data_IF_810767167874
#
_entry.id   IF_810767167874
#
_cell.length_a   1.000
_cell.length_b   1.000
_cell.length_c   1.000
_cell.angle_alpha   90.00
_cell.angle_beta   90.00
_cell.angle_gamma   90.00
#
_symmetry.space_group_name_H-M   'P 1'
#
loop_
_entity.id
_entity.type
_entity.pdbx_description
1 polymer ?
#
# COMPACT_ATOMS: atom_id res chain seq x y z
N UNK A 1 -0.78 8.16 -11.51
CA UNK A 1 -0.85 9.00 -10.47
C UNK A 1 -1.56 9.06 -9.21
N UNK A 2 -2.53 9.66 -9.80
CA UNK A 2 -4.25 9.63 -9.51
C UNK A 2 -4.72 8.68 -8.26
N UNK A 3 -4.24 7.27 -8.54
CA UNK A 3 -4.10 5.91 -7.90
C UNK A 3 -3.28 4.95 -7.24
N UNK A 4 -2.53 5.94 -7.02
CA UNK A 4 -1.49 5.53 -6.16
C UNK A 4 -0.46 4.45 -6.97
N UNK A 5 0.24 5.06 -8.10
CA UNK A 5 1.14 4.27 -8.67
C UNK A 5 2.59 4.03 -8.28
N UNK A 6 3.44 3.48 -7.82
CA UNK A 6 4.50 3.45 -7.44
C UNK A 6 5.06 4.50 -8.08
N UNK A 7 5.99 5.12 -8.08
CA UNK A 7 7.03 6.08 -8.50
C UNK A 7 8.09 5.98 -9.51
N UNK A 8 8.63 4.69 -9.04
CA UNK A 8 9.97 4.02 -9.66
C UNK A 8 9.70 3.32 -10.93
N UNK A 9 8.43 2.69 -11.07
CA UNK A 9 7.83 2.30 -12.22
C UNK A 9 7.45 2.53 -13.51
N UNK A 10 6.45 3.81 -12.58
CA UNK A 10 5.68 4.99 -13.82
C UNK A 10 6.37 5.73 -14.66
N UNK A 11 7.85 6.27 -14.14
CA UNK A 11 8.55 6.41 -15.26
C UNK A 11 9.02 5.96 -16.69
N UNK A 12 9.19 4.88 -16.20
CA UNK A 12 9.43 3.69 -17.58
C UNK A 12 8.31 3.28 -18.18
N UNK A 13 6.86 3.05 -17.50
CA UNK A 13 5.76 3.12 -18.26
C UNK A 13 4.76 4.44 -19.08
N UNK A 14 5.49 5.54 -18.57
CA UNK A 14 5.39 6.67 -19.63
C UNK A 14 5.98 6.80 -20.82
N UNK A 15 7.55 6.73 -20.48
CA UNK A 15 8.33 6.79 -21.44
C UNK A 15 7.74 5.47 -22.86
N UNK A 16 8.00 4.34 -22.39
CA UNK A 16 7.70 3.50 -23.39
C UNK A 16 6.00 3.54 -23.83
N UNK A 17 5.22 4.32 -22.92
CA UNK A 17 3.70 5.07 -23.98
C UNK A 17 4.51 6.19 -24.99
N UNK A 18 4.85 6.56 -24.64
CA UNK A 18 5.36 8.02 -24.95
C UNK A 18 6.05 7.21 -26.53
N UNK A 19 6.71 6.56 -26.33
CA UNK A 19 7.17 5.85 -27.96
C UNK A 19 6.33 5.28 -28.31
N UNK A 20 5.10 4.48 -28.33
CA UNK A 20 4.44 3.85 -28.48
C UNK A 20 3.11 4.50 -29.49
N UNK A 21 3.04 5.96 -28.80
CA UNK A 21 2.41 7.32 -29.38
C UNK A 21 3.48 8.23 -30.09
N UNK A 22 4.82 7.58 -30.55
CA UNK A 22 5.40 8.44 -31.30
C UNK A 22 5.57 9.83 -31.07
N UNK A 23 5.36 10.28 -29.73
CA UNK A 23 6.20 11.82 -29.33
C UNK A 23 6.48 11.88 -28.37
N UNK A 24 7.24 12.83 -28.39
CA UNK A 24 8.45 13.37 -27.82
C UNK A 24 8.30 13.94 -26.02
N UNK A 25 8.52 13.41 -25.35
CA UNK A 25 8.11 13.70 -23.65
C UNK A 25 8.48 13.24 -22.46
N UNK A 26 9.52 14.43 -21.91
CA UNK A 26 10.12 14.47 -20.65
C UNK A 26 9.22 14.28 -19.41
N UNK A 27 9.63 13.73 -18.75
CA UNK A 27 9.20 13.72 -17.55
C UNK A 27 10.25 13.83 -16.21
N UNK A 28 9.52 14.92 -15.56
CA UNK A 28 9.93 15.22 -14.05
C UNK A 28 9.24 14.84 -13.10
N UNK A 29 10.15 13.91 -12.39
CA UNK A 29 9.27 13.45 -11.36
C UNK A 29 9.85 14.38 -9.61
N UNK A 30 8.60 15.05 -9.07
CA UNK A 30 8.48 15.53 -7.68
C UNK A 30 7.74 14.93 -6.65
N UNK A 31 8.14 14.99 -5.59
CA UNK A 31 7.26 14.37 -4.00
C UNK A 31 5.62 14.68 -5.09
N UNK A 32 5.12 13.83 -4.68
CA UNK A 32 3.31 13.47 -5.00
C UNK A 32 2.75 14.32 -6.06
N UNK A 33 3.71 14.67 -7.18
CA UNK A 33 3.51 15.11 -8.46
C UNK A 33 3.90 14.76 -9.71
N UNK A 34 3.78 14.93 -10.90
CA UNK A 34 4.52 14.64 -12.11
C UNK A 34 4.27 15.85 -12.74
N UNK A 35 5.69 15.99 -13.42
CA UNK A 35 6.14 17.47 -14.70
C UNK A 35 6.07 16.86 -16.03
N UNK A 36 5.28 16.79 -16.69
CA UNK A 36 5.17 16.21 -18.07
C UNK A 36 5.53 17.07 -19.07
N UNK A 37 6.41 17.30 -19.69
CA UNK A 37 6.87 18.65 -21.07
C UNK A 37 6.86 17.67 -22.04
N UNK A 38 5.87 18.06 -23.45
CA UNK A 38 5.04 17.26 -24.13
C UNK A 38 5.99 18.60 -25.45
N UNK A 39 7.24 18.12 -26.08
CA UNK A 39 7.78 18.99 -26.96
C UNK A 39 7.09 19.13 -28.47
N UNK A 40 6.75 19.19 -29.02
CA UNK A 40 5.96 19.81 -30.28
C UNK A 40 6.95 20.43 -31.06
N UNK A 41 7.87 19.60 -31.86
CA UNK A 41 8.57 19.66 -32.98
C UNK A 41 8.68 20.88 -33.70
N UNK A 42 6.57 20.40 -34.37
CA UNK A 42 6.52 20.69 -35.69
C UNK A 42 6.05 22.45 -35.38
N UNK A 43 5.63 22.70 -34.05
CA UNK A 43 5.19 24.14 -34.13
C UNK A 43 5.89 25.28 -33.05
N UNK A 44 6.81 24.12 -32.84
CA UNK A 44 8.38 24.65 -32.21
C UNK A 44 7.76 25.15 -30.25
N UNK A 45 6.89 24.95 -29.97
CA UNK A 45 6.08 25.14 -29.04
C UNK A 45 6.46 23.55 -27.79
N UNK A 46 6.48 24.09 -26.62
CA UNK A 46 6.72 22.90 -25.44
C UNK A 46 5.05 23.39 -24.50
N UNK A 47 4.56 22.15 -24.33
CA UNK A 47 3.25 22.22 -23.09
C UNK A 47 4.14 21.75 -21.88
N UNK A 48 3.57 22.17 -21.00
CA UNK A 48 3.79 21.34 -19.44
C UNK A 48 2.85 20.86 -18.75
N UNK A 49 2.85 20.17 -18.04
CA UNK A 49 1.36 19.95 -17.74
C UNK A 49 2.21 18.74 -16.43
N UNK A 50 1.70 19.56 -15.05
CA UNK A 50 1.41 18.95 -13.62
C UNK A 50 0.24 18.23 -13.29
N UNK A 51 0.84 17.02 -13.25
CA UNK A 51 0.06 16.25 -12.53
C UNK A 51 0.15 15.62 -10.69
N UNK A 52 -0.84 15.68 -10.00
CA UNK A 52 -0.66 15.85 -8.79
C UNK A 52 -1.20 14.34 -8.34
N UNK A 53 -1.16 13.53 -7.24
CA UNK A 53 -1.35 12.55 -6.81
C UNK A 53 -2.89 12.98 -6.24
N UNK A 54 -3.59 11.89 -5.49
CA UNK A 54 -4.91 11.60 -5.07
C UNK A 54 -5.55 11.34 -4.01
N UNK A 55 -4.87 9.87 -3.89
CA UNK A 55 -4.76 8.55 -3.39
C UNK A 55 -4.39 7.49 -4.09
N UNK A 56 -4.76 6.41 -3.02
CA UNK A 56 -4.38 4.80 -3.60
C UNK A 56 -6.58 4.04 -3.52
N UNK A 57 -6.12 3.79 -5.37
CA UNK A 57 -7.16 3.18 -5.49
C UNK A 57 -6.75 1.65 -6.36
N UNK A 58 -7.26 0.83 -6.11
CA UNK A 58 -5.98 -0.72 -6.69
C UNK A 58 -6.71 -0.78 -7.94
N UNK A 59 -8.16 -0.94 -8.10
CA UNK A 59 -9.38 -1.17 -8.95
C UNK A 59 -8.91 -0.37 -10.06
N UNK A 60 -8.75 1.27 -9.79
CA UNK A 60 -9.29 2.34 -11.11
C UNK A 60 -7.35 2.10 -11.58
N UNK A 61 -6.03 1.55 -10.74
CA UNK A 61 -4.87 1.81 -11.16
C UNK A 61 -4.73 0.74 -11.96
N UNK A 62 -5.50 -1.33 -11.83
CA UNK A 62 -5.36 -2.14 -12.25
C UNK A 62 -5.91 -1.66 -13.76
N UNK A 63 -6.77 -1.06 -13.77
CA UNK A 63 -8.26 -0.35 -15.42
C UNK A 63 -7.22 0.10 -15.64
N UNK A 64 -6.58 1.26 -15.34
CA UNK A 64 -5.66 2.33 -16.30
C UNK A 64 -4.60 1.86 -17.01
N UNK A 65 -3.85 0.56 -15.98
CA UNK A 65 -2.86 -0.12 -16.58
C UNK A 65 -3.21 -0.91 -17.35
N UNK A 66 -3.97 -1.71 -17.76
CA UNK A 66 -4.83 -2.43 -18.41
C UNK A 66 -5.02 -1.55 -19.80
N UNK A 67 -5.65 -0.45 -19.63
CA UNK A 67 -5.92 0.31 -21.06
C UNK A 67 -4.17 0.99 -21.69
N UNK A 68 -3.34 1.41 -20.85
CA UNK A 68 -2.35 1.64 -21.57
C UNK A 68 -1.53 0.25 -21.96
N UNK A 69 -1.48 -0.71 -21.22
CA UNK A 69 -0.60 -2.04 -22.18
C UNK A 69 -1.79 -2.28 -23.41
N UNK A 70 -3.04 -2.17 -23.26
CA UNK A 70 -3.62 -2.07 -25.03
C UNK A 70 -3.43 -1.35 -25.81
N UNK A 71 -3.58 0.15 -25.64
CA UNK A 71 -2.63 0.82 -26.42
C UNK A 71 -1.30 0.78 -26.90
N UNK A 72 -0.50 0.40 -26.16
CA UNK A 72 1.03 0.04 -26.45
C UNK A 72 1.05 -1.04 -27.35
N UNK A 73 0.08 -1.88 -27.23
CA UNK A 73 0.68 -3.63 -27.78
C UNK A 73 -1.09 -3.37 -29.60
N UNK A 74 -1.20 -1.96 -29.39
CA UNK A 74 -2.06 -2.19 -31.03
C UNK A 74 -3.34 -2.71 -31.00
N UNK A 75 -3.67 -3.12 -29.49
CA UNK A 75 -5.05 -3.60 -29.21
C UNK A 75 -6.12 -2.68 -29.29
N UNK A 76 -5.80 -1.61 -28.83
CA UNK A 76 -7.05 -0.82 -28.79
C UNK A 76 -6.40 0.61 -29.29
N UNK A 77 -7.15 1.71 -30.02
CA UNK A 77 -7.35 2.80 -30.81
C UNK A 77 -6.22 3.32 -29.45
N UNK A 78 -5.92 4.66 -29.99
CA UNK A 78 -5.72 5.65 -28.69
C UNK A 78 -7.12 6.19 -28.77
N UNK A 79 -8.15 6.89 -29.36
CA UNK A 79 -9.03 7.71 -29.14
C UNK A 79 -10.51 6.58 -28.18
N UNK A 80 -10.22 5.28 -28.34
CA UNK A 80 -11.10 4.19 -27.65
C UNK A 80 -10.48 4.31 -26.25
N UNK A 81 -8.88 4.30 -25.90
CA UNK A 81 -7.87 4.56 -24.82
C UNK A 81 -8.49 5.93 -24.11
N UNK A 82 -8.67 7.06 -24.55
CA UNK A 82 -9.44 7.90 -24.09
C UNK A 82 -10.36 7.86 -23.67
N UNK A 83 -11.35 7.75 -24.27
CA UNK A 83 -12.60 7.06 -23.34
C UNK A 83 -12.76 6.36 -22.24
N UNK A 84 -11.61 5.22 -22.65
CA UNK A 84 -12.54 3.85 -21.28
C UNK A 84 -11.56 4.83 -20.09
N UNK A 85 -10.77 5.88 -20.48
CA UNK A 85 -10.08 6.61 -19.22
C UNK A 85 -10.80 7.13 -18.48
N UNK A 86 -11.32 8.37 -19.32
CA UNK A 86 -12.70 9.22 -19.04
C UNK A 86 -13.57 8.23 -17.96
N UNK A 87 -13.96 7.03 -18.49
CA UNK A 87 -14.86 6.24 -18.08
C UNK A 87 -14.64 5.28 -16.50
N UNK A 88 -13.17 5.63 -16.63
CA UNK A 88 -12.64 5.26 -15.31
C UNK A 88 -12.56 5.94 -13.99
N UNK A 89 -12.18 7.47 -15.01
CA UNK A 89 -11.76 8.62 -14.13
C UNK A 89 -13.71 9.24 -13.67
N UNK A 90 -14.91 8.66 -13.95
CA UNK A 90 -15.88 8.98 -13.75
C UNK A 90 -16.61 8.23 -13.17
N UNK A 91 -16.23 7.17 -13.08
CA UNK A 91 -16.97 5.88 -12.11
C UNK A 91 -17.08 6.07 -10.53
N UNK A 92 -18.35 6.07 -10.30
CA UNK A 92 -18.35 6.50 -8.91
C UNK A 92 -17.71 5.17 -7.99
N UNK A 93 -17.52 5.60 -6.42
CA UNK A 93 -16.49 4.71 -5.60
C UNK A 93 -17.11 3.44 -5.59
N UNK A 94 -16.27 2.11 -5.57
CA UNK A 94 -17.12 0.77 -5.61
C UNK A 94 -17.85 0.62 -4.38
N UNK A 95 -17.89 1.13 -3.38
CA UNK A 95 -18.07 0.56 -1.96
C UNK A 95 -18.78 2.01 -1.14
N UNK A 96 -19.89 1.59 -0.57
CA UNK A 96 -20.66 2.89 0.12
C UNK A 96 -20.10 2.97 1.67
N UNK A 97 -20.00 4.77 2.01
CA UNK A 97 -19.38 4.97 2.93
C UNK A 97 -19.38 4.16 4.41
N UNK A 98 -20.94 4.20 4.58
CA UNK A 98 -21.08 2.99 5.49
C UNK A 98 -20.54 1.62 5.87
N UNK A 99 -21.00 0.93 4.29
CA UNK A 99 -19.45 -0.75 4.52
C UNK A 99 -18.51 -0.41 4.94
N UNK A 100 -17.84 0.61 4.28
CA UNK A 100 -15.89 1.28 4.39
C UNK A 100 -15.79 1.23 6.13
N UNK A 101 -16.83 2.33 6.47
CA UNK A 101 -16.99 2.36 7.89
C UNK A 101 -17.29 0.58 8.69
N UNK A 102 -17.61 -0.29 8.67
CA UNK A 102 -17.93 -1.27 9.10
C UNK A 102 -16.45 -2.47 8.54
N UNK A 103 -16.16 -2.12 7.27
CA UNK A 103 -15.22 -2.62 7.70
C UNK A 103 -13.33 -1.91 8.14
N UNK A 104 -13.25 -0.95 8.30
CA UNK A 104 -12.78 -0.21 9.16
C UNK A 104 -12.72 -1.31 10.61
N UNK A 105 -13.81 -1.34 10.80
CA UNK A 105 -14.24 -2.54 12.30
C UNK A 105 -13.63 -3.84 12.50
N UNK A 106 -14.27 -4.16 11.11
CA UNK A 106 -13.38 -5.71 11.11
C UNK A 106 -12.15 -5.40 10.71
N UNK A 107 -11.21 -4.63 10.61
CA UNK A 107 -9.95 -4.63 10.13
C UNK A 107 -9.30 -4.33 11.44
N UNK A 108 -9.79 -3.81 12.49
CA UNK A 108 -9.08 -3.26 13.78
C UNK A 108 -9.20 -5.14 14.64
N UNK A 109 -10.43 -5.83 14.36
CA UNK A 109 -10.68 -7.10 14.93
C UNK A 109 -9.22 -8.09 14.66
N UNK A 110 -9.36 -7.78 13.13
CA UNK A 110 -8.27 -8.70 12.09
C UNK A 110 -6.77 -8.82 12.47
N UNK A 111 -6.27 -7.16 12.54
CA UNK A 111 -5.12 -7.07 13.39
C UNK A 111 -5.13 -7.24 14.70
N UNK A 112 -6.03 -7.05 15.69
CA UNK A 112 -5.01 -7.11 16.53
C UNK A 112 -4.57 -8.49 17.75
N UNK A 113 -4.91 -9.86 17.41
CA UNK A 113 -4.56 -10.82 17.43
C UNK A 113 -2.50 -10.94 17.07
N UNK A 114 -3.01 -10.91 15.84
CA UNK A 114 -1.31 -11.29 15.09
C UNK A 114 -0.39 -10.36 15.58
N UNK A 115 -0.64 -9.02 15.45
CA UNK A 115 0.14 -7.69 15.56
C UNK A 115 0.36 -7.22 17.01
N UNK A 116 -0.46 -7.34 17.68
CA UNK A 116 -0.09 -6.52 19.10
C UNK A 116 -0.70 -7.81 20.00
N UNK A 117 -1.19 -8.90 19.96
CA UNK A 117 -1.19 -9.89 20.51
C UNK A 117 -2.27 -10.08 21.70
N UNK A 118 -3.53 -9.11 21.08
CA UNK A 118 -4.51 -9.28 22.20
C UNK A 118 -5.10 -10.36 22.53
N UNK A 119 -6.34 -10.51 23.01
CA UNK A 119 -7.13 -11.61 23.48
C UNK A 119 -8.80 -10.98 23.17
N UNK A 120 -9.61 -12.00 22.77
CA UNK A 120 -10.49 -12.24 22.30
C UNK A 120 -11.40 -11.64 22.94
N UNK A 121 -10.90 -11.23 24.63
CA UNK A 121 -11.97 -10.34 25.27
C UNK A 121 -11.65 -8.49 24.57
N UNK A 122 -10.49 -8.02 23.53
CA UNK A 122 -10.11 -7.01 23.76
C UNK A 122 -10.91 -6.64 22.24
N UNK A 123 -11.74 -7.66 21.40
CA UNK A 123 -11.74 -7.43 19.98
C UNK A 123 -12.79 -6.56 20.00
N UNK A 124 -13.73 -6.71 20.55
CA UNK A 124 -14.78 -5.70 20.51
C UNK A 124 -14.54 -4.37 20.53
N UNK A 125 -13.60 -4.18 21.43
CA UNK A 125 -13.07 -2.39 21.85
C UNK A 125 -12.04 -1.94 20.93
N UNK A 126 -11.70 -3.09 19.79
CA UNK A 126 -11.02 -2.55 18.92
C UNK A 126 -11.90 -1.95 17.31
N UNK A 127 -12.75 -3.28 17.23
CA UNK A 127 -14.39 -2.91 16.44
C UNK A 127 -14.37 -1.62 16.67
N UNK A 128 -14.53 -0.93 17.94
CA UNK A 128 -15.64 0.22 18.29
C UNK A 128 -14.58 1.34 17.46
N UNK A 129 -13.03 1.26 18.44
CA UNK A 129 -12.29 2.53 18.40
C UNK A 129 -11.75 2.54 16.40
N UNK A 130 -11.65 1.28 15.84
CA UNK A 130 -11.76 0.85 14.64
C UNK A 130 -12.62 2.06 13.64
N UNK A 131 -13.77 1.52 13.87
CA UNK A 131 -15.06 2.33 13.43
C UNK A 131 -14.74 4.06 13.51
N UNK A 132 -13.92 3.95 14.55
CA UNK A 132 -14.07 5.75 14.94
C UNK A 132 -13.21 6.10 14.48
N UNK A 133 -11.88 5.25 13.94
CA UNK A 133 -11.10 5.96 12.81
C UNK A 133 -11.65 6.36 11.50
N UNK A 134 -12.70 5.31 11.31
CA UNK A 134 -13.45 5.40 10.06
C UNK A 134 -14.15 6.69 9.76
N UNK A 135 -14.94 7.19 10.84
CA UNK A 135 -15.51 8.23 10.78
C UNK A 135 -14.81 9.47 10.77
N UNK A 136 -13.68 9.44 11.55
CA UNK A 136 -12.72 10.20 11.17
C UNK A 136 -11.70 10.73 9.79
N UNK A 137 -11.81 9.72 9.43
CA UNK A 137 -10.64 9.27 8.15
C UNK A 137 -12.22 9.74 7.06
N UNK A 138 -13.01 9.22 6.95
CA UNK A 138 -14.28 9.45 5.95
C UNK A 138 -15.00 10.18 5.81
N UNK A 139 -15.01 11.07 7.00
CA UNK A 139 -16.23 12.36 6.77
C UNK A 139 -15.82 13.28 8.18
N UNK A 140 -14.82 13.20 8.46
CA UNK A 140 -14.23 14.66 9.64
C UNK A 140 -13.20 15.07 8.31
N UNK A 141 -11.91 14.58 8.51
CA UNK A 141 -10.94 14.64 7.04
C UNK A 141 -11.35 15.42 5.98
N UNK A 142 -12.00 15.28 5.37
CA UNK A 142 -12.20 15.92 4.11
C UNK A 142 -13.07 16.77 4.24
N UNK A 143 -13.75 17.53 5.55
CA UNK A 143 -14.45 18.65 5.97
C UNK A 143 -13.32 19.92 5.48
N UNK A 144 -12.49 19.48 6.52
CA UNK A 144 -11.30 21.15 6.90
C UNK A 144 -10.08 20.70 6.79
N UNK A 145 -9.62 21.76 5.68
CA UNK A 145 -7.84 21.07 5.52
C UNK A 145 -7.35 20.98 6.45
N UNK A 146 -7.40 22.23 7.54
CA UNK A 146 -6.44 22.08 8.56
C UNK A 146 -6.63 20.84 9.76
N UNK A 147 -7.96 20.30 9.89
CA UNK A 147 -8.14 18.63 10.13
C UNK A 147 -7.36 17.47 9.64
N UNK A 148 -7.43 17.95 8.52
CA UNK A 148 -6.64 16.64 7.15
C UNK A 148 -5.32 16.57 7.53
N UNK A 149 -4.18 17.61 8.00
CA UNK A 149 -3.29 17.68 8.19
C UNK A 149 -3.02 16.78 9.75
N UNK A 150 -4.10 17.08 10.57
CA UNK A 150 -3.82 17.10 11.73
C UNK A 150 -4.36 15.99 12.51
N UNK A 151 -4.87 15.05 11.58
CA UNK A 151 -6.35 13.96 11.74
C UNK A 151 -4.82 13.06 12.67
N UNK A 152 -4.16 12.53 12.25
CA UNK A 152 -3.04 11.15 13.01
C UNK A 152 -2.85 12.13 14.01
N UNK A 153 -2.67 13.22 14.40
CA UNK A 153 -1.64 12.91 15.90
C UNK A 153 -2.95 13.23 16.19
N UNK A 154 -4.05 13.72 16.31
CA UNK A 154 -5.67 13.63 16.90
C UNK A 154 -5.98 12.37 17.17
N UNK A 155 -6.25 11.59 16.36
CA UNK A 155 -6.62 10.19 16.23
C UNK A 155 -5.39 9.47 17.45
N UNK A 156 -3.81 9.70 17.38
CA UNK A 156 -3.47 8.93 18.25
C UNK A 156 -3.86 9.21 19.38
N UNK A 157 -3.62 10.62 19.65
CA UNK A 157 -3.78 11.17 21.22
C UNK A 157 -5.33 10.52 21.68
N UNK A 158 -6.40 10.70 20.77
CA UNK A 158 -7.86 10.02 21.29
C UNK A 158 -7.74 8.30 21.63
N UNK A 159 -6.72 7.49 20.66
CA UNK A 159 -7.29 6.33 20.76
C UNK A 159 -5.78 5.89 21.85
N UNK A 160 -5.13 6.65 22.19
CA UNK A 160 -4.12 6.41 23.67
C UNK A 160 -4.66 6.65 24.82
N UNK A 161 -5.56 7.77 24.64
CA UNK A 161 -6.19 8.31 25.64
C UNK A 161 -7.74 6.72 26.30
N UNK A 162 -8.21 6.61 25.55
CA UNK A 162 -9.53 5.63 25.33
C UNK A 162 -8.47 4.82 25.36
N UNK A 163 -7.55 3.90 24.98
CA UNK A 163 -7.22 2.39 24.98
C UNK A 163 -6.55 2.70 26.82
N UNK A 164 -5.84 3.63 26.90
CA UNK A 164 -5.36 3.70 28.54
C UNK A 164 -6.69 3.78 29.40
N UNK A 165 -7.66 4.74 29.26
CA UNK A 165 -9.00 4.31 30.07
C UNK A 165 -9.27 3.05 29.93
N UNK A 166 -9.74 1.96 29.14
CA UNK A 166 -10.39 1.07 28.89
C UNK A 166 -9.55 0.01 29.56
N UNK A 167 -8.01 0.06 28.98
CA UNK A 167 -6.86 -0.84 29.64
C UNK A 167 -6.61 -0.64 31.21
N UNK A 168 -7.09 0.35 31.83
CA UNK A 168 -7.23 0.68 33.14
C UNK A 168 -8.52 0.09 34.28
N UNK A 169 -9.25 -0.29 33.04
CA UNK A 169 -10.23 -1.13 34.34
C UNK A 169 -10.14 -2.29 34.83
N UNK A 170 -10.56 -2.14 36.08
CA UNK A 170 -9.76 -3.57 36.72
C UNK A 170 -11.53 -4.51 37.34
N UNK A 171 -11.38 -5.72 37.24
CA UNK A 171 -12.04 -7.07 37.53
C UNK A 171 -12.07 -6.60 39.34
N UNK A 172 -13.22 -7.36 40.20
CA UNK A 172 -13.33 -7.76 41.13
C UNK A 172 -11.79 -8.11 42.02
N UNK A 173 -11.46 -9.03 41.49
CA UNK A 173 -10.03 -9.53 41.74
C UNK A 173 -8.69 -8.81 41.60
N UNK A 174 -8.73 -7.76 40.85
CA UNK A 174 -7.45 -6.84 40.94
C UNK A 174 -7.00 -6.96 39.33
N UNK A 175 -7.37 -8.00 38.33
CA UNK A 175 -7.13 -8.29 37.09
C UNK A 175 -7.00 -7.11 36.47
N UNK A 176 -6.39 -6.46 35.68
CA UNK A 176 -6.52 -5.72 34.20
C UNK A 176 -7.49 -6.89 33.03
N UNK A 177 -8.91 -6.22 32.97
CA UNK A 177 -9.66 -6.96 31.98
C UNK A 177 -9.11 -6.56 30.30
N UNK A 178 -9.03 -5.62 29.87
CA UNK A 178 -8.62 -5.17 28.79
C UNK A 178 -7.07 -4.87 28.35
N UNK A 179 -6.45 -4.78 27.51
CA UNK A 179 -5.22 -4.90 26.89
C UNK A 179 -4.99 -3.36 26.55
N UNK A 180 -4.23 -2.73 27.22
CA UNK A 180 -3.90 -1.15 26.85
C UNK A 180 -3.30 -0.92 25.12
N UNK A 181 -1.99 -2.20 25.00
CA UNK A 181 -1.44 -1.94 23.84
C UNK A 181 -1.96 -2.72 22.67
N UNK A 182 -2.84 -3.22 22.84
CA UNK A 182 -3.98 -4.44 21.65
C UNK A 182 -4.98 -3.32 21.34
N UNK A 183 -5.45 -2.54 22.22
CA UNK A 183 -6.60 -1.71 21.78
C UNK A 183 -6.23 -0.42 21.10
N UNK A 184 -5.42 0.35 21.65
CA UNK A 184 -4.98 1.54 21.13
C UNK A 184 -4.08 1.48 19.74
N UNK A 185 -3.30 0.46 19.91
CA UNK A 185 -2.58 0.05 18.75
C UNK A 185 -2.94 -0.76 17.21
N UNK A 186 -4.32 -1.05 17.49
CA UNK A 186 -4.93 -2.18 16.04
C UNK A 186 -5.73 -0.76 16.19
N UNK A 187 -6.72 0.24 16.39
CA UNK A 187 -6.77 1.28 15.95
C UNK A 187 -6.03 2.55 15.31
N UNK A 188 -5.00 2.82 15.58
CA UNK A 188 -3.43 3.62 15.29
C UNK A 188 -3.46 2.95 13.62
N UNK A 189 -3.17 1.42 13.96
CA UNK A 189 -2.60 0.76 12.96
C UNK A 189 -2.87 1.17 11.48
N UNK A 190 -4.31 1.20 11.20
CA UNK A 190 -4.91 1.96 9.64
C UNK A 190 -4.48 3.35 9.27
N UNK A 191 -3.96 4.14 10.26
CA UNK A 191 -3.11 5.14 10.00
C UNK A 191 -1.90 5.36 9.73
N UNK A 192 -1.37 4.62 10.00
CA UNK A 192 0.21 4.22 9.82
C UNK A 192 0.50 3.94 8.34
N UNK A 193 1.62 5.00 7.96
CA UNK A 193 1.86 5.10 6.30
C UNK A 193 2.88 4.54 5.70
N UNK A 194 2.58 2.66 6.09
CA UNK A 194 3.44 1.42 5.95
C UNK A 194 3.31 1.12 4.46
N UNK A 195 3.17 1.70 3.53
CA UNK A 195 3.21 1.29 2.05
C UNK A 195 3.95 2.85 1.73
N UNK A 196 3.81 4.10 2.39
CA UNK A 196 4.36 5.24 1.96
C UNK A 196 6.44 4.89 1.95
N UNK A 197 5.95 4.42 3.40
CA UNK A 197 7.48 3.99 3.47
C UNK A 197 8.53 2.90 2.71
N UNK A 198 7.60 1.93 2.71
CA UNK A 198 8.35 0.81 1.56
C UNK A 198 8.17 0.95 0.39
N UNK A 199 6.99 2.23 -0.46
CA UNK A 199 7.77 2.75 -1.49
C UNK A 199 9.44 3.58 -1.68
N UNK A 200 8.95 4.38 -0.31
CA UNK A 200 10.15 5.22 -0.10
C UNK A 200 11.62 4.83 -0.39
N UNK A 201 11.66 3.84 0.40
CA UNK A 201 12.97 2.72 0.48
C UNK A 201 13.13 1.69 -1.03
N UNK A 202 12.26 1.64 -1.73
CA UNK A 202 12.22 1.29 -3.11
C UNK A 202 12.76 1.89 -3.87
N UNK A 203 11.94 3.45 -4.15
CA UNK A 203 12.49 4.32 -4.83
C UNK A 203 14.35 4.83 -4.38
N UNK A 204 14.37 4.99 -3.40
CA UNK A 204 15.79 4.66 -3.05
C UNK A 204 16.63 4.23 -3.34
N UNK A 205 16.26 2.74 -3.16
CA UNK A 205 17.69 1.76 -3.80
C UNK A 205 17.59 1.91 -5.69
N UNK A 206 16.08 2.50 -6.33
CA UNK A 206 16.21 2.62 -7.70
C UNK A 206 16.74 3.94 -8.11
N UNK A 207 17.41 4.64 -6.95
CA UNK A 207 18.51 5.68 -7.24
C UNK A 207 17.48 7.27 -7.53
N UNK A 208 16.42 6.88 -6.98
CA UNK A 208 15.41 8.49 -7.36
C UNK A 208 15.69 8.89 -6.19
N UNK A 209 17.02 9.23 -5.74
CA UNK A 209 17.13 9.78 -4.07
C UNK A 209 16.65 11.13 -4.20
N UNK A 210 16.28 12.04 -4.59
CA UNK A 210 15.68 13.22 -4.59
C UNK A 210 13.81 13.16 -3.89
N UNK A 211 13.51 12.30 -4.88
CA UNK A 211 11.87 12.15 -4.65
C UNK A 211 11.62 11.27 -3.66
N UNK A 212 12.64 10.27 -3.23
CA UNK A 212 12.15 9.16 -2.48
C UNK A 212 12.50 9.95 -0.76
N UNK A 213 14.02 10.92 -0.78
CA UNK A 213 14.41 11.46 0.25
C UNK A 213 13.71 12.08 0.85
N UNK A 214 12.67 12.95 0.07
CA UNK A 214 11.45 13.41 0.75
C UNK A 214 10.51 12.94 1.56
N UNK A 215 9.90 12.04 0.67
CA UNK A 215 9.04 11.16 0.89
C UNK A 215 9.49 10.31 2.15
N UNK A 216 10.46 9.83 2.73
CA UNK A 216 11.16 9.12 4.04
C UNK A 216 11.24 9.98 5.12
N UNK A 217 11.78 11.65 4.82
CA UNK A 217 11.75 12.24 5.66
C UNK A 217 10.12 12.45 6.07
N UNK A 218 9.48 12.83 5.39
CA UNK A 218 7.89 12.93 5.62
C UNK A 218 7.65 11.80 6.58
N UNK A 219 7.54 10.47 5.92
CA UNK A 219 7.24 9.45 7.14
C UNK A 219 8.05 9.07 8.58
N UNK A 220 8.87 9.36 8.52
CA UNK A 220 9.95 9.69 9.85
C UNK A 220 9.39 11.14 10.60
N UNK A 221 8.71 12.13 10.00
CA UNK A 221 8.14 13.38 10.77
C UNK A 221 7.14 12.76 11.50
N UNK A 222 6.35 11.88 9.96
CA UNK A 222 4.99 11.47 10.25
C UNK A 222 4.96 10.38 11.87
N UNK A 223 5.99 9.54 11.50
CA UNK A 223 6.07 8.37 12.82
C UNK A 223 5.81 8.95 14.19
N UNK A 224 7.40 10.22 13.94
CA UNK A 224 7.59 10.87 15.44
C UNK A 224 6.47 11.84 15.83
N UNK A 225 5.29 12.28 15.19
CA UNK A 225 3.98 13.07 15.59
C UNK A 225 2.92 12.06 15.79
N UNK A 226 2.66 10.53 15.64
CA UNK A 226 2.06 9.65 16.06
C UNK A 226 2.65 9.27 17.25
N UNK A 227 3.90 9.18 17.48
CA UNK A 227 4.58 8.93 18.88
C UNK A 227 3.60 9.66 20.10
N UNK A 228 4.50 11.06 19.55
CA UNK A 228 3.91 12.20 20.23
C UNK A 228 2.29 12.35 20.94
N UNK A 229 1.71 12.05 20.07
CA UNK A 229 0.27 11.66 20.27
C UNK A 229 0.39 10.40 20.83
N UNK A 230 0.40 9.71 20.59
CA UNK A 230 0.58 8.11 21.62
C UNK A 230 0.65 9.31 23.23
N UNK A 231 2.48 10.18 23.36
CA UNK A 231 2.32 9.95 24.38
C UNK A 231 1.45 11.27 25.16
N UNK A 232 1.21 12.35 24.67
CA UNK A 232 -0.35 13.03 24.76
C UNK A 232 -1.41 12.01 25.94
N UNK A 233 -1.97 11.78 24.57
CA UNK A 233 -3.08 10.63 25.21
C UNK A 233 -3.15 9.86 26.19
N UNK A 234 -1.88 9.13 26.60
CA UNK A 234 -1.76 8.47 27.56
C UNK A 234 -0.82 9.28 28.62
N UNK A 235 -0.63 10.24 28.55
CA UNK A 235 -0.29 10.91 29.67
C UNK A 235 -1.37 11.95 30.68
N UNK A 236 -2.54 12.07 29.41
CA UNK A 236 -3.38 12.95 29.88
C UNK A 236 -4.50 12.20 30.76
N UNK A 237 -4.39 10.56 30.17
CA UNK A 237 -5.69 9.61 31.20
C UNK A 237 -4.80 9.65 32.37
N UNK A 238 -2.80 9.31 32.03
CA UNK A 238 -3.08 9.09 33.08
C UNK A 238 -2.30 10.22 34.79
N UNK A 239 -2.73 11.74 34.26
CA UNK A 239 -2.76 11.96 34.93
C UNK A 239 -3.83 12.25 36.24
N UNK A 240 -5.53 11.79 35.61
CA UNK A 240 -6.78 11.60 35.77
C UNK A 240 -6.70 10.25 37.30
N UNK A 241 -5.57 8.62 36.52
CA UNK A 241 -5.89 8.07 37.40
C UNK A 241 -3.73 7.93 37.35
N UNK A 242 -3.39 7.99 38.53
CA UNK A 242 -2.20 7.17 39.11
C UNK A 242 -1.92 5.70 38.98
N UNK A 243 -2.78 5.02 39.32
CA UNK A 243 -2.63 3.65 38.93
C UNK A 243 -3.14 3.33 37.56
N UNK A 244 -3.30 3.77 36.47
CA UNK A 244 -3.46 3.33 35.26
C UNK A 244 -2.41 3.16 34.67
N UNK A 245 -2.97 1.71 33.41
CA UNK A 245 -1.72 0.70 33.03
C UNK A 245 -0.88 1.38 32.48
N UNK A 246 0.35 1.02 32.72
CA UNK A 246 1.97 1.52 31.34
C UNK A 246 2.09 -0.01 30.75
N UNK A 247 2.06 -0.63 30.78
CA UNK A 247 2.02 -2.20 29.97
C UNK A 247 2.00 -1.68 28.87
N UNK A 248 2.38 -2.41 27.75
CA UNK A 248 2.36 -2.11 26.44
C UNK A 248 1.62 -4.10 25.95
N UNK A 249 2.60 -4.55 26.73
CA UNK A 249 2.36 -5.77 26.59
C UNK A 249 1.23 -6.98 27.05
N UNK A 250 0.42 -7.54 25.91
CA UNK A 250 -0.85 -8.17 26.44
C UNK A 250 -0.20 -9.40 26.86
N UNK A 251 -0.99 -9.83 28.36
CA UNK A 251 -0.95 -10.97 29.16
C UNK A 251 -1.78 -12.30 28.25
N UNK A 252 -1.51 -13.28 28.13
CA UNK A 252 -2.75 -14.70 27.56
C UNK A 252 -2.65 -14.15 26.56
N UNK A 253 -1.67 -13.99 25.34
CA UNK A 253 -2.14 -13.92 24.02
C UNK A 253 -2.65 -14.78 23.27
N UNK A 254 -4.06 -14.69 22.52
CA UNK A 254 -4.05 -15.56 21.63
C UNK A 254 -3.50 -16.55 20.62
N UNK A 255 -3.34 -17.79 20.85
CA UNK A 255 -2.81 -19.01 19.99
C UNK A 255 -1.95 -18.82 18.90
N UNK A 256 -0.37 -18.52 18.44
CA UNK A 256 -0.28 -18.46 17.04
C UNK A 256 -1.09 -19.09 15.98
N UNK A 257 -1.79 -20.23 16.17
CA UNK A 257 -2.81 -21.03 15.43
C UNK A 257 -3.72 -19.92 14.94
N UNK A 258 -4.30 -18.88 15.54
CA UNK A 258 -5.39 -18.28 14.72
C UNK A 258 -5.05 -17.33 14.15
N UNK A 259 -3.36 -17.05 13.92
CA UNK A 259 -3.11 -16.12 13.23
C UNK A 259 -3.18 -16.47 11.08
N UNK A 260 -3.18 -17.99 11.14
CA UNK A 260 -4.22 -18.56 9.69
C UNK A 260 -5.26 -18.28 9.36
N UNK A 261 -6.12 -17.77 10.15
CA UNK A 261 -7.34 -16.93 9.89
C UNK A 261 -7.53 -15.51 10.12
N UNK A 262 -6.84 -15.14 10.84
CA UNK A 262 -7.18 -13.63 11.32
C UNK A 262 -6.07 -12.52 10.09
N UNK A 263 -4.86 -13.65 9.79
CA UNK A 263 -3.94 -12.67 8.57
C UNK A 263 -4.85 -12.60 7.17
N UNK A 264 -5.11 -13.75 6.34
CA UNK A 264 -6.11 -13.52 5.30
C UNK A 264 -7.60 -12.58 5.57
N UNK A 265 -8.20 -13.32 6.86
CA UNK A 265 -9.26 -11.46 7.24
C UNK A 265 -8.39 -10.66 6.99
N UNK A 266 -7.58 -10.02 7.60
CA UNK A 266 -7.13 -8.48 8.04
C UNK A 266 -6.50 -8.27 6.49
N UNK A 267 -6.19 -9.04 5.83
CA UNK A 267 -5.77 -9.03 4.19
C UNK A 267 -7.05 -8.51 3.46
N UNK A 268 -7.76 -9.21 3.79
CA UNK A 268 -8.90 -8.46 2.83
C UNK A 268 -9.68 -7.54 2.83
N UNK A 269 -9.66 -7.41 4.35
CA UNK A 269 -9.96 -5.68 4.77
C UNK A 269 -9.65 -5.00 4.13
N UNK A 270 -7.92 -5.04 4.55
CA UNK A 270 -6.64 -3.87 4.00
C UNK A 270 -7.31 -3.80 2.31
N UNK A 271 -7.36 -5.01 1.51
CA UNK A 271 -7.51 -4.85 0.47
C UNK A 271 -9.02 -3.93 -0.41
N UNK A 272 -9.60 -4.55 0.80
CA UNK A 272 -10.97 -3.90 0.33
C UNK A 272 -11.20 -2.06 0.27
N UNK A 273 -10.23 -1.63 1.73
CA UNK A 273 -10.38 -0.67 2.21
C UNK A 273 -8.97 0.44 1.20
N UNK A 274 -7.97 -0.71 0.49
CA UNK A 274 -7.47 0.41 -0.78
C UNK A 274 -8.06 0.36 -2.00
N UNK A 275 -9.50 0.22 -2.23
CA UNK A 275 -10.27 0.15 -3.11
C UNK A 275 -9.99 -1.36 -4.38
N UNK A 276 -9.38 -2.41 -3.74
CA UNK A 276 -9.46 -3.50 -4.74
C UNK A 276 -10.74 -4.14 -5.35
N UNK A 277 -10.93 -4.52 -6.42
CA UNK A 277 -11.79 -5.16 -7.15
C UNK A 277 -11.73 -6.94 -5.99
N UNK A 278 -13.30 -7.54 -5.89
CA UNK A 278 -13.83 -8.58 -5.58
C UNK A 278 -12.49 -9.99 -6.36
N UNK A 279 -12.51 -9.70 -7.62
CA UNK A 279 -11.97 -10.67 -8.36
C UNK A 279 -10.42 -10.77 -8.15
N UNK A 280 -10.01 -9.56 -7.67
CA UNK A 280 -8.18 -9.01 -7.17
C UNK A 280 -8.26 -10.24 -5.99
N UNK A 281 -8.99 -9.82 -4.90
CA UNK A 281 -9.30 -9.70 -3.68
C UNK A 281 -8.74 -11.46 -3.12
N UNK A 282 -8.69 -12.55 -4.39
CA UNK A 282 -8.29 -13.67 -3.70
C UNK A 282 -6.39 -13.75 -3.86
N UNK A 283 -6.08 -13.06 -5.06
CA UNK A 283 -4.44 -13.44 -5.29
C UNK A 283 -3.63 -12.34 -4.29
N UNK A 284 -4.53 -11.16 -3.99
CA UNK A 284 -4.08 -10.39 -2.86
C UNK A 284 -3.64 -10.86 -1.43
N UNK A 285 -4.88 -11.89 -1.21
CA UNK A 285 -4.91 -12.20 0.30
C UNK A 285 -3.75 -13.60 0.09
N UNK A 286 -3.65 -14.36 -0.85
CA UNK A 286 -2.67 -15.46 -0.98
C UNK A 286 -1.47 -14.93 -1.03
N UNK A 287 -0.64 -13.83 -1.47
CA UNK A 287 0.16 -12.96 -1.61
C UNK A 287 0.96 -12.78 0.00
N UNK A 288 -0.15 -12.14 0.49
CA UNK A 288 0.08 -11.77 1.59
C UNK A 288 0.36 -12.69 2.96
N UNK A 289 -0.62 -13.64 2.85
CA UNK A 289 -0.69 -14.97 3.83
C UNK A 289 0.81 -15.55 3.72
N UNK A 290 0.71 -15.78 2.82
CA UNK A 290 2.35 -16.51 2.41
C UNK A 290 3.53 -15.68 2.47
N UNK A 291 3.41 -14.38 2.35
CA UNK A 291 4.54 -13.54 2.69
C UNK A 291 4.31 -13.81 4.49
N UNK A 292 3.34 -13.33 4.90
CA UNK A 292 3.25 -13.72 6.67
C UNK A 292 3.80 -14.86 7.36
N UNK A 293 3.54 -15.96 6.60
CA UNK A 293 4.21 -17.66 6.53
C UNK A 293 5.71 -17.18 6.79
N UNK A 294 6.30 -16.49 5.38
CA UNK A 294 7.07 -16.47 5.63
C UNK A 294 8.25 -15.50 6.65
N UNK A 295 7.78 -14.60 6.91
CA UNK A 295 7.85 -13.79 7.82
C UNK A 295 8.02 -14.17 9.35
N UNK A 296 7.27 -14.97 9.70
CA UNK A 296 6.52 -15.19 11.20
C UNK A 296 8.06 -16.92 10.96
N UNK A 297 8.01 -17.89 10.11
CA UNK A 297 9.06 -18.87 10.24
C UNK A 297 10.53 -18.33 10.38
N UNK A 298 10.81 -16.94 9.59
CA UNK A 298 12.42 -16.62 9.43
C UNK A 298 12.45 -15.96 10.13
N UNK A 299 11.89 -15.11 10.85
CA UNK A 299 11.73 -14.61 12.19
C UNK A 299 12.36 -15.32 13.65
N UNK A 300 11.46 -16.22 13.59
CA UNK A 300 11.48 -17.65 14.89
C UNK A 300 12.74 -18.61 14.46
N UNK A 301 13.52 -18.84 12.85
CA UNK A 301 14.54 -19.69 13.08
C UNK A 301 15.90 -18.64 13.00
N UNK A 302 15.90 -17.24 12.85
CA UNK A 302 16.54 -16.25 13.20
C UNK A 302 16.62 -15.52 14.21
N UNK A 303 16.39 -16.57 15.48
CA UNK A 303 16.44 -15.97 16.73
C UNK A 303 15.82 -14.50 17.13
N UNK A 304 14.30 -14.48 16.39
CA UNK A 304 13.41 -13.53 16.66
C UNK A 304 14.07 -12.16 15.93
N UNK A 305 14.93 -12.91 14.91
CA UNK A 305 15.82 -10.98 14.20
C UNK A 305 14.42 -11.00 13.55
N UNK A 306 13.86 -9.57 13.42
CA UNK A 306 12.82 -8.75 12.47
C UNK A 306 13.59 -8.55 11.26
N UNK A 307 14.85 -7.96 11.04
CA UNK A 307 15.06 -7.90 9.38
C UNK A 307 15.02 -9.05 8.84
N UNK A 308 15.44 -10.43 9.71
CA UNK A 308 15.23 -11.52 8.68
C UNK A 308 14.00 -11.86 8.14
N UNK A 309 13.09 -11.31 9.37
CA UNK A 309 12.13 -11.62 8.38
C UNK A 309 11.06 -10.69 7.69
N UNK A 310 11.39 -9.56 7.69
CA UNK A 310 10.87 -8.44 6.79
C UNK A 310 11.44 -9.16 5.17
N UNK A 311 12.75 -9.28 5.43
CA UNK A 311 13.56 -9.84 4.07
C UNK A 311 13.20 -11.06 3.61
N UNK A 312 12.99 -11.65 4.04
CA UNK A 312 12.11 -13.00 3.67
C UNK A 312 10.72 -12.97 3.45
N UNK A 313 10.10 -12.01 4.46
CA UNK A 313 8.74 -11.78 4.03
C UNK A 313 8.56 -10.83 2.30
N UNK A 314 9.54 -9.73 2.59
CA UNK A 314 9.43 -9.58 0.83
C UNK A 314 10.11 -9.97 0.23
N UNK A 315 11.26 -11.17 0.13
CA UNK A 315 11.46 -11.92 -1.10
C UNK A 315 10.10 -13.10 -1.47
N UNK A 316 9.43 -13.50 -0.13
CA UNK A 316 8.36 -14.27 -0.71
C UNK A 316 7.43 -13.75 -1.76
N UNK A 317 7.10 -11.96 -1.42
CA UNK A 317 5.90 -10.90 -1.56
C UNK A 317 6.37 -10.61 -3.04
N UNK A 318 7.71 -10.73 -3.28
CA UNK A 318 8.54 -10.49 -4.91
C UNK A 318 7.98 -12.07 -5.66
N UNK A 319 8.27 -12.97 -4.94
CA UNK A 319 8.46 -13.98 -6.07
C UNK A 319 7.33 -14.37 -6.40
N UNK A 320 6.07 -14.34 -5.29
CA UNK A 320 4.58 -14.49 -5.91
C UNK A 320 3.54 -13.43 -6.44
N UNK A 321 4.20 -12.12 -6.72
CA UNK A 321 4.02 -11.01 -7.15
C UNK A 321 4.32 -11.52 -8.17
N UNK A 322 5.32 -11.69 -8.83
CA UNK A 322 5.92 -11.57 -10.65
C UNK A 322 5.33 -13.18 -10.48
N UNK A 323 4.88 -14.27 -10.05
CA UNK A 323 4.17 -15.14 -10.46
C UNK A 323 2.84 -14.78 -10.86
N UNK A 324 2.44 -14.12 -9.91
CA UNK A 324 1.16 -13.89 -10.38
C UNK A 324 0.71 -13.29 -12.07
N UNK A 325 1.92 -11.71 -11.83
CA UNK A 325 1.62 -11.67 -13.09
C UNK A 325 2.00 -11.97 -14.43
N UNK A 326 2.79 -13.14 -14.38
CA UNK A 326 3.02 -14.37 -15.34
C UNK A 326 1.87 -14.93 -15.63
N UNK A 327 1.57 -15.92 -14.52
CA UNK A 327 0.19 -16.60 -14.59
C UNK A 327 -0.87 -15.41 -15.23
N UNK A 328 -1.17 -14.62 -14.80
CA UNK A 328 -2.43 -13.55 -15.75
C UNK A 328 -2.31 -13.40 -16.88
N UNK A 329 -1.18 -12.96 -17.45
CA UNK A 329 -0.44 -13.29 -18.96
C UNK A 329 -1.11 -14.49 -19.37
N UNK A 330 -0.72 -15.88 -19.33
CA UNK A 330 -1.10 -17.03 -20.06
C UNK A 330 -2.55 -16.78 -19.53
N UNK A 331 -3.47 -17.00 -18.71
CA UNK A 331 -4.72 -17.07 -18.15
C UNK A 331 -5.57 -16.62 -19.65
N UNK A 332 -5.20 -15.02 -19.52
CA UNK A 332 -5.79 -14.19 -20.39
C UNK A 332 -5.34 -14.66 -22.06
N UNK A 333 -4.10 -14.97 -22.23
CA UNK A 333 -3.89 -15.52 -23.66
C UNK A 333 -4.64 -16.54 -23.87
N UNK A 334 -4.90 -18.05 -22.73
CA UNK A 334 -6.00 -18.74 -22.89
C UNK A 334 -7.23 -18.77 -23.09
N UNK A 335 -7.95 -17.95 -22.23
CA UNK A 335 -9.31 -17.40 -22.58
C UNK A 335 -9.35 -16.71 -24.24
N UNK A 336 -8.23 -15.99 -24.90
CA UNK A 336 -8.41 -15.21 -25.81
C UNK A 336 -8.60 -16.47 -27.15
N UNK A 337 -7.61 -17.54 -26.79
CA UNK A 337 -7.24 -18.25 -27.94
C UNK A 337 -8.57 -19.30 -27.56
N UNK A 338 -9.45 -19.19 -26.59
CA UNK A 338 -10.56 -20.50 -27.02
C UNK A 338 -11.87 -19.60 -27.52
N UNK A 339 -11.63 -18.06 -27.13
CA UNK A 339 -13.15 -17.48 -27.82
C UNK A 339 -12.81 -17.43 -29.36
N UNK A 340 -11.82 -16.97 -29.45
CA UNK A 340 -11.20 -17.06 -31.38
C UNK A 340 -11.85 -18.44 -31.70
N UNK A 341 -11.31 -19.47 -30.64
CA UNK A 341 -11.75 -21.06 -31.33
C UNK A 341 -13.45 -21.16 -31.28
N UNK A 342 -14.34 -20.41 -30.78
CA UNK A 342 -15.63 -20.14 -30.78
C UNK A 342 -16.37 -19.52 -31.93
N UNK A 343 -15.79 -18.53 -32.51
CA UNK A 343 -16.24 -17.49 -32.87
C UNK A 343 -15.92 -17.63 -34.70
N UNK A 344 -15.68 -18.93 -35.22
CA UNK A 344 -15.26 -19.07 -36.45
C UNK A 344 -16.24 -20.16 -36.91
N UNK A 345 -17.38 -19.85 -37.95
CA UNK A 345 -17.88 -21.06 -38.66
C UNK A 345 -16.88 -21.67 -39.56
N UNK A 346 -16.22 -23.09 -39.75
CA UNK A 346 -15.61 -23.46 -40.64
C UNK A 346 -15.88 -22.93 -42.09
N UNK A 347 -15.00 -22.08 -42.35
CA UNK A 347 -14.82 -22.10 -44.21
C UNK A 347 -13.63 -22.25 -44.30
N UNK A 348 -12.91 -23.90 -44.62
CA UNK A 348 -12.25 -23.85 -45.19
C UNK A 348 -11.18 -23.36 -46.45
N UNK A 349 -10.05 -23.28 -46.22
CA UNK A 349 -9.52 -22.50 -47.60
C UNK A 349 -7.82 -22.62 -47.18
N UNK A 350 -7.25 -23.67 -47.73
CA UNK A 350 -5.89 -24.14 -48.15
C UNK A 350 -5.06 -23.02 -48.71
N UNK A 351 -3.31 -23.58 -48.41
CA UNK A 351 -2.11 -23.04 -48.84
C UNK A 351 -1.61 -21.41 -48.85
N UNK A 352 -0.87 -21.23 -48.63
CA UNK A 352 0.29 -21.54 -48.91
C UNK A 352 1.56 -20.55 -48.24
N UNK A 353 2.83 -21.32 -47.83
CA UNK A 353 3.63 -20.70 -47.82
C UNK A 353 3.86 -19.49 -48.38
N UNK A 354 5.11 -18.44 -48.13
CA UNK A 354 6.07 -17.44 -48.88
C UNK A 354 6.84 -16.77 -47.58
N UNK A 355 7.96 -16.12 -47.23
CA UNK A 355 8.85 -15.60 -46.52
C UNK A 355 8.51 -14.10 -47.80
N UNK A 356 9.89 -13.31 -46.84
CA UNK A 356 9.58 -12.12 -47.55
C UNK A 356 9.43 -10.64 -46.97
N UNK A 357 10.05 -9.76 -46.30
CA UNK A 357 10.65 -8.65 -46.59
C UNK A 357 10.12 -7.68 -46.02
N UNK A 358 11.01 -6.74 -45.96
CA UNK A 358 10.20 -5.35 -45.61
C UNK A 358 9.97 -4.54 -47.07
N UNK A 359 8.59 -3.23 -46.28
CA UNK A 359 9.32 -1.78 -47.58
C UNK A 359 7.97 -1.26 -46.23
N UNK A 360 8.54 0.41 -46.47
CA UNK A 360 7.86 1.41 -46.24
C UNK A 360 6.23 1.40 -47.35
N UNK A 361 5.22 2.43 -47.28
CA UNK A 361 4.94 3.48 -48.01
C UNK A 361 3.56 4.19 -47.92
N UNK A 362 3.65 5.47 -47.15
CA UNK A 362 2.56 6.50 -47.64
C UNK A 362 1.71 6.85 -47.48
N UNK A 363 1.02 8.20 -47.35
CA UNK A 363 -0.14 8.82 -47.01
C UNK A 363 -0.56 9.30 -48.23
N UNK A 364 -2.38 9.33 -48.43
CA UNK A 364 -3.37 9.93 -48.77
C UNK A 364 -4.34 9.55 -48.87
N UNK A 365 -5.44 10.37 -48.34
CA UNK A 365 -6.68 11.15 -48.21
C UNK A 365 -8.21 10.06 -49.17
N UNK A 366 -8.99 10.48 -48.38
CA UNK A 366 -10.32 10.97 -48.76
C UNK A 366 -11.46 9.62 -48.87
N UNK A 367 -12.62 9.69 -48.54
CA UNK A 367 -13.66 8.82 -48.79
C UNK A 367 -14.69 7.79 -48.07
N UNK A 368 -15.58 8.85 -47.05
CA UNK A 368 -17.12 8.21 -46.57
C UNK A 368 -16.73 7.00 -45.69
N UNK A 369 -17.09 6.52 -44.50
CA UNK A 369 -16.99 5.47 -43.81
C UNK A 369 -18.30 5.78 -43.17
N UNK A 370 -19.82 5.04 -43.90
CA UNK A 370 -20.75 4.33 -43.13
C UNK A 370 -21.04 4.24 -41.95
N UNK A 371 -22.31 4.62 -41.06
CA UNK A 371 -22.65 4.25 -39.93
C UNK A 371 -23.42 2.73 -39.99
N UNK A 372 -22.67 1.73 -39.60
CA UNK A 372 -23.47 0.63 -39.02
C UNK A 372 -22.69 0.45 -37.45
N UNK A 373 -23.27 0.23 -36.62
CA UNK A 373 -23.11 0.23 -34.89
C UNK A 373 -23.08 -0.91 -35.16
N UNK A 374 -21.96 -1.77 -34.35
CA UNK A 374 -21.88 -3.12 -34.03
C UNK A 374 -21.10 -2.18 -32.50
N UNK A 375 -21.86 -2.43 -31.27
CA UNK A 375 -21.99 -2.20 -30.45
C UNK A 375 -20.88 -3.26 -30.03
N UNK A 376 -19.21 -3.04 -29.87
CA UNK A 376 -18.53 -4.07 -29.24
C UNK A 376 -18.44 -4.07 -27.86
N UNK A 377 -19.91 -4.36 -27.29
CA UNK A 377 -20.44 -4.61 -25.71
C UNK A 377 -19.08 -5.29 -25.16
N UNK A 378 -18.21 -4.55 -23.95
CA UNK A 378 -18.02 -5.51 -22.81
C UNK A 378 -16.80 -6.66 -22.80
N UNK A 379 -15.92 -6.47 -23.53
CA UNK A 379 -14.55 -7.04 -22.85
C UNK A 379 -14.45 -7.07 -21.45
N UNK A 380 -14.71 -8.27 -21.00
CA UNK A 380 -14.72 -8.14 -19.32
C UNK A 380 -12.91 -8.42 -19.38
N UNK A 381 -11.87 -7.42 -19.33
CA UNK A 381 -10.62 -7.48 -19.13
C UNK A 381 -10.66 -8.31 -17.69
N UNK A 382 -9.84 -9.37 -17.71
CA UNK A 382 -9.62 -10.47 -16.58
C UNK A 382 -8.63 -9.60 -16.10
N UNK A 383 -8.50 -8.83 -14.45
CA UNK A 383 -7.46 -8.35 -13.82
C UNK A 383 -6.16 -8.52 -13.43
N UNK A 384 -5.42 -9.48 -14.46
CA UNK A 384 -5.06 -10.61 -13.41
C UNK A 384 -2.81 -10.01 -14.14
N UNK A 385 -2.47 -8.80 -14.28
CA UNK A 385 -1.51 -8.31 -14.77
C UNK A 385 -0.88 -6.91 -14.22
N UNK A 386 -1.31 -6.79 -13.05
CA UNK A 386 -0.45 -5.66 -12.19
C UNK A 386 0.02 -6.06 -11.00
N UNK A 387 1.63 -6.94 -10.58
CA UNK A 387 2.37 -7.34 -10.19
C UNK A 387 1.90 -6.29 -8.53
N UNK A 388 2.39 -4.93 -9.01
CA UNK A 388 2.90 -3.70 -7.59
C UNK A 388 0.88 -3.77 -6.83
N UNK A 389 0.04 -3.63 -7.81
CA UNK A 389 -1.11 -3.61 -7.64
C UNK A 389 -1.64 -4.65 -6.33
N UNK A 390 -1.27 -5.80 -6.81
CA UNK A 390 -1.24 -7.22 -5.99
C UNK A 390 -0.86 -7.53 -5.00
N UNK A 391 0.64 -6.72 -4.75
CA UNK A 391 1.52 -6.91 -3.33
C UNK A 391 0.93 -5.46 -2.67
N UNK A 392 0.40 -4.63 -2.68
CA UNK A 392 -0.11 -3.79 -2.08
C UNK A 392 -0.39 -3.91 -0.23
N UNK A 393 -1.76 -4.82 -0.45
CA UNK A 393 -1.67 -5.19 0.98
C UNK A 393 -0.88 -5.94 1.69
N UNK A 394 -0.32 -6.63 0.99
CA UNK A 394 1.00 -7.47 1.71
C UNK A 394 1.91 -6.57 2.32
N UNK A 395 2.05 -5.27 1.58
CA UNK A 395 3.56 -3.76 1.90
C UNK A 395 2.88 -3.39 3.21
N UNK A 396 1.21 -3.45 3.31
CA UNK A 396 0.29 -2.76 4.89
C UNK A 396 0.56 -3.79 5.72
N UNK A 397 0.12 -4.78 5.43
CA UNK A 397 0.65 -5.88 6.81
C UNK A 397 1.55 -6.19 7.16
N UNK A 398 2.83 -5.99 6.17
CA UNK A 398 3.96 -6.24 6.62
C UNK A 398 5.00 -5.20 7.63
N UNK A 399 4.78 -3.81 7.05
CA UNK A 399 4.86 -2.88 8.03
C UNK A 399 4.84 -2.61 9.82
N UNK A 400 3.28 -2.81 9.77
CA UNK A 400 2.79 -2.86 11.18
C UNK A 400 3.31 -3.99 12.19
N UNK A 401 3.32 -4.90 11.28
CA UNK A 401 4.11 -6.14 12.28
C UNK A 401 5.43 -5.77 13.14
N UNK A 402 6.17 -4.87 11.95
CA UNK A 402 7.04 -4.79 12.78
C UNK A 402 7.50 -3.48 13.55
N UNK A 403 6.31 -2.65 13.38
CA UNK A 403 6.32 -1.62 14.01
C UNK A 403 5.49 -1.80 15.30
N UNK A 404 4.62 -2.62 14.90
CA UNK A 404 3.81 -3.01 16.74
C UNK A 404 5.20 -3.93 17.51
N UNK A 405 6.07 -4.63 17.34
CA UNK A 405 7.10 -5.59 18.17
C UNK A 405 8.12 -4.40 18.74
N UNK A 406 7.79 -3.27 19.58
CA UNK A 406 8.08 -2.29 20.85
C UNK A 406 8.85 -1.06 20.32
N UNK A 407 8.39 -0.52 18.94
CA UNK A 407 9.44 0.45 18.98
C UNK A 407 8.67 2.20 19.58
N UNK A 408 7.50 2.75 18.75
CA UNK A 408 7.19 4.57 18.80
C UNK A 408 5.87 3.96 19.82
N UNK A 409 5.19 2.94 20.10
CA UNK A 409 4.16 2.78 20.94
C UNK A 409 4.47 3.24 22.64
N UNK A 410 6.22 2.24 22.59
CA UNK A 410 6.91 1.75 24.09
C UNK A 410 7.18 3.28 24.18
N UNK A 411 8.34 4.09 23.29
CA UNK A 411 8.49 5.42 23.54
C UNK A 411 7.60 6.64 24.10
N UNK A 412 6.59 6.88 23.53
CA UNK A 412 5.81 7.68 23.78
C UNK A 412 5.03 6.90 25.12
N UNK A 413 4.68 6.09 25.37
CA UNK A 413 4.18 5.77 26.76
C UNK A 413 5.93 5.46 28.09
N UNK A 414 6.86 5.42 27.46
CA UNK A 414 8.17 5.60 28.81
C UNK A 414 8.14 7.26 28.54
N UNK A 415 7.80 7.97 27.20
CA UNK A 415 7.65 9.75 27.66
C UNK A 415 6.55 9.81 28.36
N UNK A 416 5.23 9.40 28.88
CA UNK A 416 4.36 9.38 29.57
C UNK A 416 4.39 9.40 30.79
N UNK A 417 5.32 7.99 31.24
CA UNK A 417 5.24 8.12 32.83
C UNK A 417 6.40 8.23 33.11
N UNK A 418 8.03 9.00 32.35
CA UNK A 418 8.28 9.83 32.93
C UNK A 418 7.89 11.52 33.43
N UNK A 419 6.71 11.60 32.69
CA UNK A 419 5.74 13.17 33.01
C UNK A 419 5.42 12.65 34.07
N UNK A 420 4.40 11.56 34.16
CA UNK A 420 3.22 11.17 35.06
C UNK A 420 4.50 10.95 36.76
N UNK A 421 5.43 10.41 36.63
CA UNK A 421 6.27 10.19 37.85
C UNK A 421 6.97 11.04 38.48
N UNK A 422 7.27 12.78 37.91
CA UNK A 422 7.74 13.80 38.22
C UNK A 422 9.03 13.32 38.50
N UNK A 423 9.68 12.92 37.64
CA UNK A 423 10.76 12.06 37.14
C UNK A 423 11.59 13.34 36.16
N UNK A 424 11.17 14.33 35.65
CA UNK A 424 11.35 15.67 35.06
C UNK A 424 12.09 16.61 36.18
N UNK A 425 13.34 16.49 35.96
CA UNK A 425 13.97 18.15 36.60
C UNK A 425 13.96 18.93 35.71
N UNK A 426 13.67 20.30 35.63
CA UNK A 426 13.72 21.12 34.39
C UNK A 426 14.35 20.99 33.42
N UNK A 427 13.95 21.04 32.60
CA UNK A 427 14.82 20.94 30.91
C UNK A 427 15.70 22.55 31.20
N UNK A 428 16.59 22.35 31.41
CA UNK A 428 18.20 23.24 30.48
C UNK A 428 17.78 22.98 28.81
N UNK A 429 18.43 23.69 28.17
CA UNK A 429 18.75 23.45 26.62
C UNK A 429 18.97 21.87 25.82
N UNK A 430 17.95 21.66 25.07
CA UNK A 430 18.42 20.20 24.98
C UNK A 430 19.67 19.67 24.76
N UNK A 431 20.15 18.90 25.32
CA UNK A 431 21.66 18.15 25.10
C UNK A 431 20.95 17.06 24.37
N UNK A 432 21.92 16.34 24.15
CA UNK A 432 21.75 15.21 23.08
C UNK A 432 21.15 14.22 23.79
N UNK A 433 21.25 13.95 25.29
CA UNK A 433 21.21 13.03 26.07
C UNK A 433 19.55 13.23 26.43
N UNK A 434 18.86 14.38 26.38
CA UNK A 434 17.53 14.51 26.70
C UNK A 434 16.36 13.49 26.16
N UNK A 435 15.68 12.69 27.15
CA UNK A 435 14.90 11.44 26.95
C UNK A 435 13.78 11.60 25.78
N UNK A 436 13.56 12.26 25.58
CA UNK A 436 12.64 13.07 23.85
C UNK A 436 13.90 12.26 23.01
N UNK A 437 15.10 12.44 22.54
CA UNK A 437 16.17 11.96 21.71
C UNK A 437 16.37 11.03 21.76
N UNK A 438 16.47 10.09 23.44
CA UNK A 438 16.77 8.95 23.33
C UNK A 438 15.29 7.35 23.06
N UNK A 439 14.07 8.72 23.23
CA UNK A 439 13.29 8.00 22.90
C UNK A 439 12.64 8.22 21.36
N UNK A 440 13.08 9.22 20.77
CA UNK A 440 12.69 9.17 19.37
C UNK A 440 13.81 8.49 18.42
N UNK A 441 14.97 8.09 19.12
CA UNK A 441 15.82 7.46 17.94
C UNK A 441 15.69 5.86 17.43
N UNK A 442 14.86 4.97 18.57
CA UNK A 442 14.86 3.98 18.57
C UNK A 442 13.45 3.84 17.37
N UNK A 443 12.55 4.52 16.93
CA UNK A 443 11.15 4.40 16.57
C UNK A 443 11.73 5.45 15.09
N UNK A 444 12.39 6.32 14.61
CA UNK A 444 13.29 5.94 13.37
C UNK A 444 14.17 4.74 12.28
N UNK A 445 14.83 4.38 13.73
CA UNK A 445 15.51 2.87 13.47
C UNK A 445 14.82 2.12 13.18
N UNK A 446 13.60 1.76 13.69
CA UNK A 446 12.62 0.58 13.70
C UNK A 446 12.21 0.87 12.29
N UNK A 447 11.27 1.82 12.14
CA UNK A 447 10.63 2.36 10.79
C UNK A 447 12.07 2.35 9.57
N UNK A 448 12.75 2.85 9.64
CA UNK A 448 13.64 2.51 8.08
C UNK A 448 13.93 1.12 8.58
N UNK A 449 14.51 0.17 9.55
CA UNK A 449 14.85 -0.77 9.05
C UNK A 449 13.42 -1.74 8.61
N UNK A 450 12.41 -1.38 9.32
CA UNK A 450 11.10 -2.36 8.35
C UNK A 450 11.28 -1.57 6.43
N UNK A 451 11.35 -0.88 6.63
CA UNK A 451 11.14 -0.60 5.04
C UNK A 451 12.33 -0.81 4.29
N UNK A 452 13.36 -0.89 5.06
CA UNK A 452 14.49 -1.34 4.05
C UNK A 452 14.88 -2.65 3.95
N UNK A 453 13.98 -3.81 4.99
CA UNK A 453 14.36 -4.95 5.31
C UNK A 453 13.38 -5.74 3.87
N UNK A 454 11.86 -4.78 3.86
CA UNK A 454 11.22 -5.21 2.40
C UNK A 454 11.87 -4.96 1.36
N UNK A 455 12.26 -3.51 1.22
CA UNK A 455 12.59 -2.93 -0.16
C UNK A 455 13.71 -4.20 -0.61
N UNK A 456 14.87 -5.02 0.54
CA UNK A 456 15.91 -5.59 -0.18
C UNK A 456 14.87 -7.33 -0.22
N UNK A 457 14.56 -7.68 0.61
CA UNK A 457 13.99 -8.90 -0.09
C UNK A 457 13.45 -8.55 -1.24
N UNK A 458 12.41 -7.51 -1.71
CA UNK A 458 12.28 -7.21 -2.94
C UNK A 458 12.85 -7.23 -4.07
N UNK A 459 14.09 -6.56 -4.02
CA UNK A 459 15.30 -6.89 -4.51
C UNK A 459 16.08 -8.04 -4.72
N UNK A 460 16.09 -8.92 -3.73
CA UNK A 460 16.34 -10.05 -3.74
C UNK A 460 15.53 -11.16 -4.71
N UNK A 461 14.58 -11.32 -4.27
CA UNK A 461 13.08 -11.88 -5.13
C UNK A 461 13.21 -11.84 -6.78
N UNK A 462 13.75 -10.11 -7.45
CA UNK A 462 13.77 -9.53 -8.04
C UNK A 462 15.21 -10.85 -9.39
N UNK A 463 16.33 -10.63 -8.42
CA UNK A 463 17.66 -10.81 -8.94
C UNK A 463 17.43 -12.49 -9.09
N UNK A 464 16.75 -13.61 -7.94
CA UNK A 464 16.64 -14.58 -8.27
C UNK A 464 15.76 -14.78 -9.41
N UNK A 465 14.86 -14.47 -9.93
CA UNK A 465 14.00 -14.63 -11.51
C UNK A 465 14.69 -13.80 -12.26
N UNK A 466 15.37 -12.83 -12.33
CA UNK A 466 16.21 -12.43 -13.06
C UNK A 466 17.72 -12.26 -13.58
N UNK A 467 18.30 -13.26 -12.91
CA UNK A 467 19.93 -13.70 -12.78
C UNK A 467 20.80 -12.68 -14.23
N UNK A 468 20.20 -13.11 -14.91
CA UNK A 468 21.38 -12.39 -16.18
C UNK A 468 20.48 -11.20 -16.22
N UNK A 469 19.55 -10.94 -16.26
CA UNK A 469 18.80 -9.58 -16.78
C UNK A 469 18.17 -10.23 -18.24
N UNK A 470 16.65 -9.63 -18.39
CA UNK A 470 16.06 -9.63 -19.27
C UNK A 470 16.35 -9.01 -20.62
N UNK A 471 17.31 -9.80 -21.54
CA UNK A 471 17.83 -9.29 -22.92
C UNK A 471 17.19 -8.29 -23.72
N UNK A 472 15.82 -8.25 -23.72
CA UNK A 472 15.03 -7.55 -24.37
C UNK A 472 14.17 -6.60 -23.45
N UNK A 473 14.31 -6.27 -22.36
CA UNK A 473 13.69 -5.14 -21.66
C UNK A 473 14.24 -5.23 -20.43
N UNK A 474 14.90 -4.14 -20.60
CA UNK A 474 16.47 -3.94 -19.00
C UNK A 474 15.38 -3.56 -17.89
N UNK A 475 16.28 -4.43 -16.98
CA UNK A 475 16.19 -4.84 -15.68
C UNK A 475 15.32 -3.48 -14.57
N UNK A 476 14.07 -3.89 -14.55
CA UNK A 476 13.52 -3.39 -13.07
C UNK A 476 11.79 -3.15 -13.54
N UNK A 477 11.60 -3.68 -14.06
CA UNK A 477 9.69 -4.57 -14.24
C UNK A 477 9.17 -5.17 -12.72
N UNK A 478 9.50 -4.67 -12.00
CA UNK A 478 8.33 -5.25 -11.20
C UNK A 478 6.48 -4.77 -12.17
#
# INVERSE_FOLDING_TARGET
MLYGAPGHRLERYLSMTAVALQTSVDFTFLPDSLTMYIDDAKNHTGYSRLIKGAGTDLGRWLDAHNVSKHVINNNMTVEEGIYELDEIASRKPQHSDWFLLFIYGLAGIGIAPFAYGARFVDLPLCFVLSVMLGVMQIKLAPRNHLYSVLFEVSAAILFSFLGRLLGSIKTSEGNRVFCYGAISEAAINLVQPGYWITNACLELMNRQIATSGSRLMYALVYALLLAYGVSIGSSLYGLIDHDAVASTVCEDQISPFWNLFFVPFFSCQVAILGGAKWKQLPAMVFITFSMYCAFFFSSRFARGSFTVGTTAGGMTMALLGNAYARMGRKIECALEGKFSRGSHPSSSASSQGSNVGGYAVDIEHTGSVSTTGSTKSLRSHVGYTCAAAAMVPAMIVLVPSGLANRGSHLAGILAAESIIRNQTGVPDFPSINSEVFTAALPIYLNVIQAGLGIAVGLSIGALAIYPFGKSRSWVMSW
#
